data_IF_026789361169
#
_entry.id   IF_026789361169
#
_cell.length_a   1.000
_cell.length_b   1.000
_cell.length_c   1.000
_cell.angle_alpha   90.00
_cell.angle_beta   90.00
_cell.angle_gamma   90.00
#
_symmetry.space_group_name_H-M   'P 1'
#
loop_
_entity.id
_entity.type
_entity.pdbx_description
1 polymer ?
#
# COMPACT_ATOMS: atom_id res chain seq x y z
N UNK A 1 31.57 -26.79 -17.73
CA UNK A 1 29.65 -27.09 -17.96
C UNK A 1 29.61 -25.09 -17.22
N UNK A 2 29.43 -24.25 -18.39
CA UNK A 2 29.67 -23.33 -18.55
C UNK A 2 28.07 -22.45 -18.95
N UNK A 3 27.07 -22.57 -18.02
CA UNK A 3 25.64 -22.29 -18.63
C UNK A 3 25.98 -20.62 -18.74
N UNK A 4 25.49 -20.15 -20.17
CA UNK A 4 25.57 -18.90 -20.48
C UNK A 4 23.91 -18.21 -19.59
N UNK A 5 24.51 -17.39 -18.80
CA UNK A 5 23.44 -17.19 -17.77
C UNK A 5 22.63 -15.99 -18.30
N UNK A 6 21.10 -15.73 -18.90
CA UNK A 6 20.55 -14.63 -19.50
C UNK A 6 20.76 -13.36 -18.79
N UNK A 7 20.88 -13.86 -17.58
CA UNK A 7 20.97 -12.32 -16.79
C UNK A 7 22.17 -12.30 -16.36
N UNK A 8 23.04 -11.09 -15.91
CA UNK A 8 24.02 -10.54 -15.16
C UNK A 8 23.71 -10.51 -13.67
N UNK A 9 22.15 -9.94 -13.26
CA UNK A 9 22.31 -9.39 -12.34
C UNK A 9 20.57 -9.33 -11.88
N UNK A 10 19.64 -9.58 -11.09
CA UNK A 10 19.24 -9.32 -10.39
C UNK A 10 18.75 -8.32 -9.75
N UNK A 11 17.94 -7.33 -9.93
CA UNK A 11 17.27 -5.79 -9.47
C UNK A 11 15.79 -5.94 -8.81
N UNK A 12 15.69 -6.16 -7.63
CA UNK A 12 14.55 -6.25 -7.33
C UNK A 12 14.29 -4.77 -6.27
N UNK A 13 13.18 -4.20 -6.70
CA UNK A 13 12.26 -2.99 -6.34
C UNK A 13 11.40 -3.44 -5.44
N UNK A 14 11.17 -2.63 -4.79
CA UNK A 14 10.19 -3.05 -3.72
C UNK A 14 9.83 -1.74 -2.53
N UNK A 15 8.38 -1.69 -2.70
CA UNK A 15 7.56 -0.37 -1.78
C UNK A 15 7.04 -1.40 -0.47
N UNK A 16 7.20 -1.17 0.86
CA UNK A 16 6.80 -2.21 1.74
C UNK A 16 6.35 -1.06 2.85
N UNK A 17 5.61 -1.30 4.12
CA UNK A 17 5.37 -1.08 4.78
C UNK A 17 5.44 -2.00 6.17
N UNK A 18 5.24 -2.99 6.43
CA UNK A 18 5.12 -4.19 7.59
C UNK A 18 6.51 -4.85 6.88
N UNK A 19 6.95 -5.17 5.52
CA UNK A 19 8.15 -6.15 5.34
C UNK A 19 6.92 -7.20 4.20
N UNK A 20 5.99 -7.40 3.98
CA UNK A 20 6.20 -8.03 3.04
C UNK A 20 6.38 -8.70 1.85
N UNK A 21 6.22 -7.27 1.14
CA UNK A 21 7.03 -7.38 -0.22
C UNK A 21 8.32 -7.37 0.15
N UNK A 22 9.10 -6.49 0.76
CA UNK A 22 10.34 -6.96 1.45
C UNK A 22 10.61 -8.30 0.74
N UNK A 23 10.12 -9.41 2.11
CA UNK A 23 10.00 -10.50 1.90
C UNK A 23 10.22 -11.26 0.44
N UNK A 24 9.21 -10.99 -0.28
CA UNK A 24 9.27 -11.79 -1.71
C UNK A 24 9.88 -10.90 -2.20
N UNK A 25 10.78 -9.74 -2.52
CA UNK A 25 12.05 -9.26 -2.81
C UNK A 25 13.24 -10.09 -2.74
N UNK A 26 13.70 -10.50 -1.25
CA UNK A 26 14.28 -11.24 -0.52
C UNK A 26 14.63 -12.64 -1.20
N UNK A 27 13.36 -13.23 -1.27
CA UNK A 27 13.39 -14.72 -1.75
C UNK A 27 13.61 -14.65 -3.29
N UNK A 28 13.11 -13.81 -4.05
CA UNK A 28 13.93 -13.58 -5.28
C UNK A 28 15.91 -13.52 -5.28
N UNK A 29 16.20 -12.42 -4.73
CA UNK A 29 17.35 -12.47 -4.38
C UNK A 29 18.40 -13.69 -3.93
N UNK A 30 17.69 -14.68 -3.13
CA UNK A 30 17.94 -15.57 -2.81
C UNK A 30 17.99 -16.64 -3.89
N UNK A 31 17.23 -16.94 -4.59
CA UNK A 31 16.86 -17.68 -5.35
C UNK A 31 18.12 -17.56 -7.04
N UNK A 32 18.32 -16.07 -6.99
CA UNK A 32 19.00 -15.79 -7.77
C UNK A 32 20.75 -15.73 -7.75
N UNK A 33 20.99 -15.89 -6.24
CA UNK A 33 22.12 -15.66 -5.74
C UNK A 33 22.45 -17.39 -5.97
N UNK A 34 21.57 -18.38 -5.90
CA UNK A 34 21.88 -19.64 -5.89
C UNK A 34 22.21 -20.04 -7.34
N UNK A 35 22.30 -19.68 -8.23
CA UNK A 35 22.26 -19.28 -9.94
C UNK A 35 23.17 -18.60 -9.86
N UNK A 36 24.48 -17.77 -9.35
CA UNK A 36 25.24 -17.19 -9.41
C UNK A 36 25.14 -15.99 -10.09
N UNK A 37 23.83 -15.73 -9.99
CA UNK A 37 23.53 -14.35 -10.09
C UNK A 37 23.73 -13.03 -8.89
N UNK A 38 24.38 -11.86 -9.48
CA UNK A 38 24.18 -11.24 -8.05
C UNK A 38 23.05 -10.23 -8.32
N UNK A 39 22.98 -10.02 -6.89
CA UNK A 39 21.28 -9.30 -6.72
C UNK A 39 21.71 -8.22 -5.57
N UNK A 40 20.92 -7.22 -6.42
CA UNK A 40 20.19 -6.11 -5.36
C UNK A 40 18.95 -6.13 -5.22
N UNK A 41 18.42 -5.29 -3.55
CA UNK A 41 17.04 -4.87 -3.17
C UNK A 41 17.07 -3.21 -3.16
N UNK A 42 16.03 -2.60 -3.70
CA UNK A 42 15.80 -1.01 -3.81
C UNK A 42 14.97 -1.17 -3.48
N UNK A 43 14.51 -0.10 -2.17
CA UNK A 43 13.59 0.24 -1.47
C UNK A 43 12.54 1.07 -2.09
N UNK A 44 11.60 1.51 -2.77
CA UNK A 44 11.44 2.64 -3.33
C UNK A 44 10.45 3.53 -2.53
N UNK A 45 11.11 4.80 -2.34
CA UNK A 45 10.75 5.70 -1.63
C UNK A 45 9.95 7.07 -1.76
N UNK A 46 9.74 7.86 -1.60
CA UNK A 46 8.67 9.30 -1.85
C UNK A 46 9.57 10.09 -1.75
N UNK A 47 10.27 10.84 -3.34
CA UNK A 47 11.17 12.24 -3.90
C UNK A 47 12.12 11.27 -4.15
N UNK A 48 12.19 10.19 -4.29
CA UNK A 48 13.76 9.41 -4.90
C UNK A 48 13.51 9.11 -6.34
N UNK A 49 14.71 9.52 -6.98
CA UNK A 49 14.56 9.33 -8.66
C UNK A 49 14.46 7.77 -8.40
N UNK A 50 13.68 7.52 -10.10
CA UNK A 50 13.65 6.37 -10.69
C UNK A 50 15.45 5.42 -11.21
N UNK A 51 15.60 4.46 -10.61
CA UNK A 51 16.85 4.13 -10.78
C UNK A 51 17.13 3.15 -11.70
N UNK A 52 18.11 3.27 -12.52
CA UNK A 52 18.38 3.11 -13.86
C UNK A 52 18.81 1.16 -13.39
N UNK A 53 18.42 0.60 -14.26
CA UNK A 53 18.16 -0.79 -14.41
C UNK A 53 19.54 -1.40 -15.21
N UNK A 54 20.70 -2.05 -15.02
CA UNK A 54 22.04 -2.25 -15.84
C UNK A 54 21.55 -3.26 -16.65
N UNK A 55 21.92 -3.26 -17.99
CA UNK A 55 21.73 -3.90 -19.02
C UNK A 55 21.93 -5.22 -18.82
N UNK A 56 21.17 -6.09 -19.61
CA UNK A 56 20.73 -7.72 -19.20
C UNK A 56 20.62 -8.17 -17.80
N UNK A 57 19.97 -7.12 -17.27
CA UNK A 57 19.23 -7.51 -16.16
C UNK A 57 17.89 -7.85 -15.97
N UNK A 58 17.35 -8.88 -14.67
CA UNK A 58 15.90 -9.01 -14.44
C UNK A 58 15.90 -8.01 -13.62
N UNK A 59 14.44 -6.92 -13.50
CA UNK A 59 13.74 -6.47 -12.75
C UNK A 59 12.79 -7.34 -12.22
N UNK A 60 12.62 -6.93 -10.83
CA UNK A 60 11.36 -7.72 -10.48
C UNK A 60 11.18 -6.34 -9.44
N UNK A 61 9.98 -6.62 -9.39
CA UNK A 61 8.47 -5.34 -8.99
C UNK A 61 8.08 -5.80 -7.49
N UNK A 62 8.01 -5.95 -6.00
CA UNK A 62 7.27 -6.07 -5.62
C UNK A 62 6.56 -5.26 -4.33
N UNK A 63 5.26 -5.23 -4.58
CA UNK A 63 4.75 -4.22 -3.86
C UNK A 63 3.26 -4.15 -2.94
N UNK A 64 2.94 -3.69 -2.21
CA UNK A 64 1.40 -4.06 -1.84
C UNK A 64 0.21 -3.81 -2.83
N UNK A 65 -0.70 -4.34 -2.62
CA UNK A 65 -2.32 -4.01 -3.41
C UNK A 65 -2.89 -3.03 -2.54
N UNK A 66 -3.14 -2.07 -3.11
CA UNK A 66 -4.07 -0.97 -2.63
C UNK A 66 -5.72 -1.10 -3.00
N UNK A 67 -6.79 -1.05 -2.35
CA UNK A 67 -7.73 -0.64 -3.41
C UNK A 67 -7.96 -1.24 -4.55
N UNK A 68 -7.48 -2.82 -4.93
CA UNK A 68 -7.34 -3.47 -5.84
C UNK A 68 -6.80 -2.90 -7.00
N UNK A 69 -5.39 -2.55 -6.68
CA UNK A 69 -4.52 -1.66 -8.13
C UNK A 69 -3.45 -1.64 -7.59
N UNK A 70 -2.25 -1.03 -8.08
CA UNK A 70 -0.62 -0.56 -7.61
C UNK A 70 -1.13 0.70 -6.64
N UNK A 71 -0.38 1.16 -5.40
CA UNK A 71 -0.21 2.59 -5.26
C UNK A 71 0.47 2.86 -5.84
N UNK A 72 -0.32 4.51 -5.75
CA UNK A 72 0.40 5.68 -6.06
C UNK A 72 2.12 5.78 -6.60
N UNK A 73 2.61 5.81 -5.57
CA UNK A 73 4.36 5.62 -5.24
C UNK A 73 4.77 4.82 -6.60
N UNK A 74 4.12 3.50 -6.11
CA UNK A 74 4.93 2.28 -8.07
C UNK A 74 4.40 3.05 -9.10
N UNK A 75 3.05 3.24 -9.29
CA UNK A 75 2.80 3.81 -10.78
C UNK A 75 4.11 4.94 -10.54
N UNK A 76 3.92 5.80 -10.26
CA UNK A 76 4.75 7.10 -10.53
C UNK A 76 6.25 6.73 -10.63
N UNK A 77 6.76 5.82 -9.50
CA UNK A 77 8.12 4.72 -10.00
C UNK A 77 8.33 4.42 -11.44
N UNK A 78 7.67 3.96 -11.65
CA UNK A 78 7.60 2.90 -12.85
C UNK A 78 7.01 3.80 -13.67
N UNK A 79 6.35 4.75 -13.81
CA UNK A 79 6.24 5.75 -15.23
C UNK A 79 7.55 6.90 -15.21
N UNK A 80 8.30 7.28 -13.90
CA UNK A 80 9.71 7.61 -14.28
C UNK A 80 10.70 7.04 -14.58
N UNK A 81 10.82 5.79 -14.17
CA UNK A 81 12.04 4.68 -14.50
C UNK A 81 12.76 5.30 -16.04
N UNK A 82 14.03 5.08 -16.20
CA UNK A 82 14.63 5.39 -17.62
C UNK A 82 14.45 3.94 -18.74
N UNK A 83 14.62 4.20 -19.85
CA UNK A 83 14.32 3.19 -20.65
C UNK A 83 14.88 1.82 -20.29
N UNK A 84 14.24 1.01 -20.17
CA UNK A 84 14.61 -0.62 -20.19
C UNK A 84 15.43 -1.33 -20.51
N UNK A 85 15.87 -0.73 -22.27
CA UNK A 85 16.30 -1.25 -23.11
C UNK A 85 16.21 -2.74 -23.50
N UNK A 86 14.76 -3.19 -23.30
CA UNK A 86 14.51 -4.51 -23.57
C UNK A 86 14.80 -5.51 -22.18
N UNK A 87 14.80 -5.02 -21.25
CA UNK A 87 15.48 -5.55 -20.16
C UNK A 87 14.25 -6.13 -19.61
N UNK A 88 14.59 -7.67 -18.79
CA UNK A 88 13.46 -8.08 -18.85
C UNK A 88 13.08 -8.10 -17.29
N UNK A 89 11.31 -8.16 -17.47
CA UNK A 89 10.70 -7.54 -15.80
C UNK A 89 9.86 -8.60 -15.36
N UNK A 90 9.46 -8.29 -13.82
CA UNK A 90 8.58 -9.68 -13.28
C UNK A 90 7.80 -8.80 -12.15
N UNK A 91 6.55 -9.01 -12.19
CA UNK A 91 5.49 -8.16 -11.34
C UNK A 91 4.92 -8.99 -10.27
N UNK A 92 5.11 -8.70 -9.08
CA UNK A 92 4.46 -9.62 -8.19
C UNK A 92 4.12 -8.45 -6.99
N UNK A 93 2.58 -8.04 -7.02
CA UNK A 93 1.57 -7.43 -5.95
C UNK A 93 1.86 -8.54 -5.21
N UNK A 94 1.61 -8.02 -3.63
CA UNK A 94 1.33 -8.89 -2.86
C UNK A 94 -0.20 -8.45 -2.28
N UNK A 95 -0.93 -9.63 -2.34
CA UNK A 95 -2.48 -9.50 -1.88
C UNK A 95 -2.67 -10.08 -0.69
N UNK A 96 -3.92 -9.70 -0.04
CA UNK A 96 -4.31 -10.10 1.88
C UNK A 96 -4.68 -11.15 1.83
N UNK A 97 -4.01 -12.44 2.49
CA UNK A 97 -4.22 -13.66 2.43
C UNK A 97 -4.49 -13.66 3.63
N UNK A 98 -5.83 -14.17 4.32
CA UNK A 98 -6.29 -14.87 5.57
C UNK A 98 -6.28 -16.48 5.76
N UNK A 99 -6.11 -16.39 6.92
CA UNK A 99 -6.24 -18.34 7.39
C UNK A 99 -7.35 -18.21 8.21
N UNK A 100 -8.54 -18.54 8.36
CA UNK A 100 -9.40 -18.95 9.61
C UNK A 100 -9.85 -20.20 9.47
N UNK A 101 -10.26 -20.91 11.04
CA UNK A 101 -10.41 -22.26 10.89
C UNK A 101 -9.86 -23.42 10.33
N UNK A 102 -8.22 -23.10 9.82
CA UNK A 102 -7.43 -23.30 8.81
C UNK A 102 -7.61 -23.54 7.54
N UNK A 103 -8.87 -23.08 7.21
CA UNK A 103 -9.00 -22.75 5.57
C UNK A 103 -8.63 -21.07 5.09
N UNK A 104 -7.95 -21.82 4.11
CA UNK A 104 -7.00 -20.55 3.21
C UNK A 104 -7.25 -19.67 2.44
N UNK A 105 -7.88 -18.46 2.41
CA UNK A 105 -8.34 -17.39 1.06
C UNK A 105 -7.43 -16.71 0.75
N UNK A 106 -7.26 -16.09 -0.56
CA UNK A 106 -6.25 -15.37 -1.02
C UNK A 106 -6.63 -14.27 -1.09
N UNK A 107 -5.85 -13.59 -1.23
CA UNK A 107 -6.40 -11.98 -1.32
C UNK A 107 -7.04 -11.84 -3.11
N UNK A 108 -6.97 -10.55 -3.45
CA UNK A 108 -7.21 -9.89 -4.57
C UNK A 108 -6.65 -8.56 -5.01
N UNK A 109 -5.30 -8.99 -5.78
CA UNK A 109 -4.86 -7.93 -6.43
C UNK A 109 -5.32 -6.67 -7.30
N UNK A 110 -6.60 -7.66 -8.17
CA UNK A 110 -7.26 -6.73 -9.25
C UNK A 110 -6.10 -6.04 -10.31
N UNK A 111 -6.16 -4.79 -10.90
CA UNK A 111 -5.23 -4.82 -11.43
C UNK A 111 -3.54 -4.33 -11.07
N UNK A 112 -3.55 -4.41 -10.51
CA UNK A 112 -2.10 -4.19 -9.77
C UNK A 112 -0.90 -4.93 -10.31
N UNK A 113 -1.25 -5.59 -10.83
CA UNK A 113 0.18 -6.79 -11.67
C UNK A 113 -0.16 -6.12 -13.17
N UNK A 114 -1.17 -6.26 -13.98
CA UNK A 114 -0.94 -5.82 -15.15
C UNK A 114 -1.29 -4.44 -15.38
N UNK A 115 -1.41 -3.26 -14.49
CA UNK A 115 -0.87 -1.80 -14.15
C UNK A 115 0.34 -2.27 -15.06
N UNK A 116 0.97 -2.36 -13.72
CA UNK A 116 2.25 -2.07 -13.89
C UNK A 116 2.76 -2.84 -14.99
N UNK A 117 2.92 -3.89 -15.45
CA UNK A 117 3.48 -4.73 -15.99
C UNK A 117 3.20 -3.93 -17.71
N UNK A 118 2.09 -3.02 -17.62
CA UNK A 118 1.77 -2.66 -19.43
C UNK A 118 2.58 -1.14 -19.40
N UNK A 119 2.66 -0.19 -17.87
CA UNK A 119 3.62 0.83 -17.52
C UNK A 119 5.06 0.11 -17.59
N UNK A 120 5.43 -0.68 -17.24
CA UNK A 120 6.90 -1.41 -17.70
C UNK A 120 7.03 -1.44 -19.31
N UNK A 121 6.47 -1.97 -19.78
CA UNK A 121 6.30 -2.46 -21.26
C UNK A 121 5.96 -0.60 -22.03
N UNK A 122 5.39 0.56 -21.81
CA UNK A 122 5.53 1.34 -22.28
C UNK A 122 7.03 2.20 -21.75
N UNK A 123 7.91 1.82 -21.00
CA UNK A 123 9.17 1.93 -20.24
C UNK A 123 10.44 1.31 -21.00
N UNK A 124 9.91 0.21 -22.05
CA UNK A 124 10.68 -0.48 -22.80
C UNK A 124 11.22 -1.91 -21.81
N UNK A 125 10.76 -2.08 -21.46
CA UNK A 125 10.80 -3.54 -20.43
C UNK A 125 9.85 -4.70 -21.01
N UNK A 126 10.57 -5.54 -21.66
CA UNK A 126 10.06 -7.02 -21.65
C UNK A 126 9.73 -7.41 -20.07
N UNK A 127 8.02 -7.56 -20.23
CA UNK A 127 7.67 -8.34 -18.70
C UNK A 127 7.93 -10.07 -19.33
N UNK A 128 8.26 -10.81 -17.94
CA UNK A 128 8.76 -12.21 -18.45
C UNK A 128 7.19 -12.89 -17.34
N UNK A 129 6.92 -12.29 -16.32
CA UNK A 129 5.80 -12.83 -15.50
C UNK A 129 5.24 -11.81 -15.16
N UNK A 130 3.97 -12.26 -14.72
CA UNK A 130 3.09 -11.45 -13.33
C UNK A 130 2.20 -12.42 -12.55
N UNK A 131 2.02 -12.11 -11.16
CA UNK A 131 1.61 -13.00 -10.06
C UNK A 131 1.47 -12.75 -9.20
N UNK A 132 0.34 -12.73 -8.92
CA UNK A 132 -0.03 -12.29 -7.33
C UNK A 132 0.70 -13.06 -6.25
N UNK A 133 1.20 -12.74 -5.14
CA UNK A 133 1.67 -13.30 -4.03
C UNK A 133 1.00 -13.19 -2.91
N UNK A 134 0.40 -13.91 -2.57
CA UNK A 134 -0.45 -14.03 -1.20
C UNK A 134 0.58 -14.05 -0.18
N UNK A 135 0.25 -12.91 0.92
CA UNK A 135 1.42 -12.25 1.89
C UNK A 135 -0.12 -12.44 3.36
N UNK A 136 0.47 -12.54 4.63
CA UNK A 136 -0.26 -12.49 5.41
C UNK A 136 -1.12 -10.89 5.19
N UNK A 137 -2.37 -11.04 5.48
CA UNK A 137 -3.21 -9.71 5.65
C UNK A 137 -2.17 -8.80 7.08
N UNK A 138 -2.05 -7.83 6.48
CA UNK A 138 -1.35 -6.83 7.28
C UNK A 138 -2.15 -5.16 7.60
N UNK A 139 -3.21 -4.76 7.17
CA UNK A 139 -4.14 -3.56 6.98
C UNK A 139 -4.95 -3.51 8.89
N UNK A 140 -3.80 -3.04 9.69
CA UNK A 140 -4.03 -3.52 10.82
C UNK A 140 -5.17 -2.24 11.65
N UNK A 141 -5.54 -0.99 10.84
CA UNK A 141 -6.47 -0.53 10.75
C UNK A 141 -7.89 -1.08 10.37
N UNK A 142 -8.10 -2.24 9.75
CA UNK A 142 -9.46 -2.95 9.53
C UNK A 142 -9.43 -3.93 10.81
N UNK A 143 -8.23 -5.03 10.79
CA UNK A 143 -8.31 -6.21 11.66
C UNK A 143 -7.20 -6.02 12.38
N UNK A 144 -6.85 -7.20 13.15
CA UNK A 144 -6.03 -7.55 13.74
C UNK A 144 -4.98 -8.56 12.97
N UNK A 145 -3.57 -8.13 13.37
CA UNK A 145 -2.27 -8.85 12.88
C UNK A 145 -2.64 -10.45 13.21
N UNK A 146 -2.33 -10.63 12.04
CA UNK A 146 -2.16 -12.97 11.84
C UNK A 146 -1.66 -13.38 13.14
N UNK A 147 -2.13 -14.63 13.74
CA UNK A 147 -0.77 -15.36 14.78
C UNK A 147 -0.04 -15.97 13.51
N UNK A 148 1.33 -16.31 14.32
CA UNK A 148 2.61 -16.74 13.71
C UNK A 148 2.10 -17.56 12.75
N UNK A 149 1.69 -18.90 13.59
CA UNK A 149 1.59 -19.50 12.72
C UNK A 149 0.11 -19.60 11.69
N UNK A 150 -0.60 -18.76 11.68
CA UNK A 150 -1.29 -18.49 10.14
C UNK A 150 -0.44 -17.60 9.38
N UNK A 151 0.34 -16.64 9.76
CA UNK A 151 1.02 -16.22 9.04
C UNK A 151 2.56 -17.07 8.45
N UNK A 152 2.85 -17.65 9.25
CA UNK A 152 3.86 -19.27 8.54
C UNK A 152 3.33 -20.12 7.59
N UNK A 153 2.39 -20.62 7.38
CA UNK A 153 1.36 -21.22 6.70
C UNK A 153 1.32 -20.61 5.25
N UNK A 154 1.19 -19.36 5.34
CA UNK A 154 0.73 -18.47 4.38
C UNK A 154 2.03 -17.92 3.65
N UNK A 155 3.29 -17.23 4.34
CA UNK A 155 4.48 -17.50 3.84
C UNK A 155 5.25 -18.27 3.33
N UNK A 156 4.79 -19.23 3.95
CA UNK A 156 5.43 -20.41 3.45
C UNK A 156 5.38 -20.97 1.82
N UNK A 157 3.33 -21.18 1.74
CA UNK A 157 3.28 -21.33 0.28
C UNK A 157 3.62 -20.25 -0.65
N UNK A 158 3.44 -18.71 -0.27
CA UNK A 158 4.03 -18.14 -0.85
C UNK A 158 5.47 -18.12 -1.28
N UNK A 159 6.16 -18.16 -0.43
CA UNK A 159 7.88 -18.44 -0.89
C UNK A 159 7.83 -19.68 -1.49
N UNK A 160 6.96 -21.13 -1.77
CA UNK A 160 7.22 -21.87 -2.97
C UNK A 160 6.85 -21.42 -3.89
N UNK A 161 5.92 -20.66 -4.21
CA UNK A 161 5.68 -20.28 -6.02
C UNK A 161 6.07 -18.82 -6.28
N UNK A 162 6.89 -18.52 -5.17
CA UNK A 162 7.75 -17.07 -5.92
C UNK A 162 9.23 -17.68 -6.01
N UNK A 163 9.48 -19.54 -5.51
CA UNK A 163 10.90 -19.78 -5.84
C UNK A 163 10.34 -20.59 -7.19
N UNK A 164 9.40 -21.40 -7.33
CA UNK A 164 8.65 -21.82 -8.52
C UNK A 164 9.22 -20.88 -10.13
N UNK A 165 7.76 -19.79 -9.72
CA UNK A 165 8.46 -18.87 -10.75
C UNK A 165 8.87 -18.37 -11.16
N UNK A 166 10.02 -17.62 -10.04
CA UNK A 166 11.33 -17.28 -10.60
C UNK A 166 12.49 -18.24 -11.32
N UNK A 167 12.47 -19.57 -10.67
CA UNK A 167 13.20 -20.16 -11.36
C UNK A 167 12.91 -20.24 -12.96
N UNK A 168 11.50 -20.51 -13.06
CA UNK A 168 10.81 -20.86 -14.59
C UNK A 168 11.51 -19.53 -15.06
N UNK A 169 11.32 -18.43 -14.90
CA UNK A 169 11.73 -16.80 -15.55
C UNK A 169 13.58 -16.75 -16.03
N UNK A 170 14.16 -17.75 -14.60
CA UNK A 170 15.99 -17.38 -14.82
C UNK A 170 15.92 -18.85 -15.86
N UNK A 171 15.06 -20.12 -16.10
CA UNK A 171 15.66 -20.77 -17.44
C UNK A 171 14.92 -20.04 -18.70
N UNK A 172 14.45 -18.97 -18.53
CA UNK A 172 14.02 -18.77 -20.15
C UNK A 172 12.52 -18.34 -20.40
N UNK A 173 11.62 -19.02 -19.34
CA UNK A 173 10.22 -19.15 -19.58
C UNK A 173 9.57 -17.97 -19.31
N UNK A 174 8.65 -17.85 -19.50
CA UNK A 174 7.47 -17.01 -19.12
C UNK A 174 6.20 -17.79 -18.04
N UNK A 175 5.76 -16.90 -17.36
CA UNK A 175 5.11 -17.00 -16.24
C UNK A 175 3.99 -15.97 -15.82
N UNK A 176 2.84 -16.27 -16.65
CA UNK A 176 1.78 -15.22 -16.21
C UNK A 176 0.23 -15.67 -15.46
N UNK A 177 0.34 -15.34 -14.62
CA UNK A 177 -1.10 -15.59 -13.15
C UNK A 177 -1.18 -14.52 -13.17
N UNK A 178 -3.01 -14.61 -12.74
CA UNK A 178 -3.37 -13.41 -12.38
C UNK A 178 -4.18 -12.75 -13.26
N UNK A 179 -4.86 -13.30 -14.11
CA UNK A 179 -5.87 -13.24 -15.47
C UNK A 179 -7.22 -12.73 -14.96
N UNK A 180 -7.44 -13.77 -13.74
CA UNK A 180 -8.95 -13.59 -13.56
C UNK A 180 -9.09 -12.44 -12.63
N UNK A 181 -7.70 -12.29 -11.81
CA UNK A 181 -7.94 -10.90 -10.86
C UNK A 181 -7.98 -9.67 -11.89
N UNK A 182 -7.19 -9.58 -13.14
CA UNK A 182 -7.10 -8.39 -13.80
C UNK A 182 -8.45 -8.15 -14.10
N UNK A 183 -9.74 -8.82 -14.73
CA UNK A 183 -10.61 -9.35 -14.97
C UNK A 183 -12.11 -8.38 -13.69
N UNK A 184 -11.28 -9.20 -12.70
CA UNK A 184 -12.22 -8.69 -11.37
C UNK A 184 -11.48 -7.47 -10.85
N UNK A 185 -10.66 -7.19 -10.97
CA UNK A 185 -9.84 -5.55 -11.25
C UNK A 185 -11.02 -4.83 -12.05
N UNK A 186 -11.06 -4.68 -12.99
CA UNK A 186 -11.26 -3.85 -14.47
C UNK A 186 -13.09 -3.97 -14.04
N UNK A 187 -13.61 -5.43 -13.51
CA UNK A 187 -14.96 -5.00 -13.01
C UNK A 187 -15.17 -3.85 -11.73
N UNK A 188 -14.11 -4.29 -11.19
CA UNK A 188 -14.00 -3.42 -9.97
C UNK A 188 -13.08 -1.77 -10.08
N UNK A 189 -12.74 -1.32 -11.31
CA UNK A 189 -12.04 0.00 -12.04
C UNK A 189 -12.84 1.23 -11.15
N UNK A 190 -13.95 1.38 -10.78
CA UNK A 190 -14.66 2.25 -10.37
C UNK A 190 -14.11 2.37 -9.09
N UNK A 191 -14.43 1.38 -8.10
CA UNK A 191 -13.90 1.37 -7.14
C UNK A 191 -12.12 1.91 -6.68
N UNK A 192 -11.73 1.22 -7.61
CA UNK A 192 -10.21 1.63 -7.50
C UNK A 192 -9.90 3.12 -8.15
N UNK A 193 -10.30 3.28 -8.86
CA UNK A 193 -10.54 4.86 -8.79
C UNK A 193 -10.87 5.66 -8.20
N UNK A 194 -12.15 5.50 -7.62
CA UNK A 194 -12.48 6.28 -6.16
C UNK A 194 -11.15 6.11 -5.19
N UNK A 195 -11.18 4.90 -4.70
CA UNK A 195 -9.78 4.64 -3.78
C UNK A 195 -8.76 5.60 -4.14
N UNK A 196 -8.60 5.47 -5.50
CA UNK A 196 -6.89 6.22 -5.82
C UNK A 196 -7.18 7.94 -5.79
N UNK A 197 -8.69 8.93 -5.92
CA UNK A 197 -8.48 10.07 -5.68
C UNK A 197 -9.68 10.47 -4.60
N UNK A 198 -10.11 9.70 -4.04
CA UNK A 198 -10.68 10.21 -2.69
C UNK A 198 -10.38 9.21 -1.32
N UNK A 199 -10.62 7.77 -1.39
CA UNK A 199 -10.71 7.21 0.10
C UNK A 199 -9.14 7.01 0.50
N UNK A 200 -7.94 7.21 -0.54
CA UNK A 200 -6.95 6.66 0.10
C UNK A 200 -6.65 8.64 1.11
N UNK A 201 -6.85 9.85 0.82
CA UNK A 201 -7.12 10.69 1.26
C UNK A 201 -8.16 10.98 2.96
N UNK A 202 -8.74 10.09 2.60
CA UNK A 202 -10.15 9.54 3.70
C UNK A 202 -9.37 8.81 4.56
N UNK A 203 -8.80 7.65 4.79
CA UNK A 203 -7.72 6.67 5.20
C UNK A 203 -6.75 7.50 5.84
N UNK A 204 -6.25 7.88 4.89
CA UNK A 204 -5.02 8.88 6.03
C UNK A 204 -5.25 9.65 7.68
N UNK A 205 -6.53 10.00 7.46
CA UNK A 205 -7.04 10.68 8.43
C UNK A 205 -7.39 9.79 9.94
N UNK A 206 -8.01 8.59 9.28
CA UNK A 206 -8.82 7.87 10.61
C UNK A 206 -7.28 7.54 11.27
N UNK A 207 -6.19 7.96 11.23
CA UNK A 207 -5.33 7.96 12.17
C UNK A 207 -4.93 9.25 13.48
N UNK A 208 -4.58 8.22 14.55
CA UNK A 208 -4.58 9.08 15.55
C UNK A 208 -3.34 8.64 16.56
N UNK A 209 -2.65 9.33 16.84
CA UNK A 209 -1.40 9.14 17.98
C UNK A 209 -1.99 8.99 19.90
N UNK A 210 -2.30 7.59 20.41
CA UNK A 210 -3.14 8.39 21.36
C UNK A 210 -2.02 9.08 22.11
N UNK A 211 -2.14 9.00 23.85
CA UNK A 211 -1.70 9.35 25.14
C UNK A 211 -0.16 8.88 25.59
N UNK A 212 -0.02 7.28 25.30
CA UNK A 212 0.88 6.62 24.60
C UNK A 212 2.27 7.00 24.21
N UNK A 213 1.89 7.89 22.94
CA UNK A 213 2.93 8.53 22.36
C UNK A 213 4.27 9.66 23.03
N UNK A 214 4.99 9.05 22.91
CA UNK A 214 6.58 9.72 23.52
C UNK A 214 7.01 10.77 22.47
N UNK A 215 6.68 11.35 21.42
CA UNK A 215 7.41 12.34 20.43
C UNK A 215 8.47 11.70 19.43
N UNK A 216 9.01 9.88 19.89
CA UNK A 216 10.27 9.87 19.26
C UNK A 216 9.90 9.79 17.85
N UNK A 217 9.53 10.39 16.82
CA UNK A 217 9.34 10.39 15.38
C UNK A 217 9.97 9.36 15.06
N UNK A 218 9.87 8.41 15.27
CA UNK A 218 10.19 6.69 14.65
C UNK A 218 9.29 6.55 13.27
N UNK A 219 8.43 7.23 13.20
CA UNK A 219 6.82 6.88 12.23
C UNK A 219 6.84 8.06 11.51
N UNK A 220 7.70 8.95 11.05
CA UNK A 220 8.01 9.94 10.80
C UNK A 220 9.31 9.15 9.69
N UNK A 221 9.92 8.49 10.32
CA UNK A 221 11.42 8.23 9.35
C UNK A 221 11.36 7.07 8.42
N UNK A 222 10.69 6.50 9.07
CA UNK A 222 10.59 4.92 8.46
C UNK A 222 8.92 5.20 7.26
N UNK A 223 8.59 6.20 7.43
CA UNK A 223 7.53 7.04 5.62
C UNK A 223 8.20 6.35 4.61
N UNK A 224 7.58 5.37 4.18
CA UNK A 224 8.37 5.31 2.45
C UNK A 224 7.57 6.36 1.87
N UNK A 225 6.61 7.00 1.87
CA UNK A 225 5.76 8.12 1.25
C UNK A 225 6.07 9.32 1.55
N UNK A 226 7.35 9.68 2.73
CA UNK A 226 7.06 10.43 3.59
C UNK A 226 6.11 11.77 3.94
N UNK A 227 4.93 10.88 4.56
CA UNK A 227 3.37 11.55 4.52
C UNK A 227 3.66 11.77 5.79
N UNK A 228 4.06 11.82 6.95
CA UNK A 228 3.86 12.55 8.56
C UNK A 228 4.95 13.46 8.33
N UNK A 229 4.35 14.42 9.06
CA UNK A 229 4.78 15.56 10.02
C UNK A 229 4.67 15.50 11.43
N UNK A 230 5.53 15.77 12.11
CA UNK A 230 5.64 15.75 13.69
C UNK A 230 5.02 17.30 14.13
N UNK A 231 3.69 17.02 14.99
CA UNK A 231 2.84 18.56 14.95
C UNK A 231 3.36 19.05 16.66
N UNK A 232 2.90 19.69 17.65
CA UNK A 232 2.97 20.31 18.91
C UNK A 232 4.05 20.22 19.77
N UNK A 233 3.82 20.30 20.54
CA UNK A 233 4.75 20.00 21.76
C UNK A 233 4.12 19.13 22.87
N UNK A 234 4.34 18.10 23.23
CA UNK A 234 5.70 16.80 22.38
C UNK A 234 4.84 16.89 21.31
N UNK A 235 6.08 16.52 20.04
CA UNK A 235 5.57 16.77 18.41
C UNK A 235 4.82 14.66 18.58
N UNK A 236 4.01 15.34 17.66
CA UNK A 236 2.72 14.21 17.39
C UNK A 236 2.61 13.95 15.98
N UNK A 237 2.79 12.92 15.53
CA UNK A 237 2.36 12.12 13.83
C UNK A 237 1.40 12.97 13.25
N UNK A 238 1.20 13.43 12.64
CA UNK A 238 0.62 14.38 11.46
C UNK A 238 0.26 13.80 10.17
N UNK A 239 -0.83 13.09 9.67
CA UNK A 239 -1.04 12.60 8.13
C UNK A 239 -1.13 13.28 7.23
N UNK A 240 -0.35 13.57 6.36
CA UNK A 240 -0.43 14.62 5.09
C UNK A 240 -1.57 13.33 4.32
N UNK A 241 -2.07 14.07 3.49
CA UNK A 241 -2.08 13.58 2.05
C UNK A 241 -1.78 12.50 1.13
N UNK A 242 -0.60 12.63 1.22
CA UNK A 242 -0.28 11.64 0.69
C UNK A 242 -0.27 10.49 1.33
N UNK A 243 -0.50 10.46 2.40
CA UNK A 243 -0.51 9.09 3.40
C UNK A 243 -1.20 7.33 2.40
N UNK A 244 -0.87 6.75 2.44
CA UNK A 244 -1.50 5.76 1.43
C UNK A 244 -1.43 4.49 1.93
N UNK A 245 -1.51 4.92 3.45
CA UNK A 245 -1.83 3.73 4.58
C UNK A 245 -1.49 2.48 4.55
N UNK A 246 -0.05 2.23 4.21
CA UNK A 246 1.07 1.14 4.11
C UNK A 246 0.93 0.64 5.63
N UNK A 247 0.75 1.05 6.68
CA UNK A 247 0.67 0.57 8.09
C UNK A 247 1.84 0.38 8.99
N UNK A 248 3.16 0.93 7.77
CA UNK A 248 4.47 1.10 8.61
C UNK A 248 4.31 1.33 9.73
N UNK A 249 4.19 2.55 10.29
CA UNK A 249 4.20 3.73 11.30
C UNK A 249 3.18 2.87 12.35
N UNK A 250 1.99 2.42 11.85
CA UNK A 250 1.12 1.51 13.33
C UNK A 250 1.79 0.22 13.52
N UNK A 251 2.35 -0.09 12.85
CA UNK A 251 2.65 -1.59 12.88
C UNK A 251 4.22 -1.64 13.74
N UNK A 252 4.95 -0.81 13.41
CA UNK A 252 6.80 -0.25 13.95
C UNK A 252 6.50 0.73 15.10
N UNK A 253 5.53 1.33 15.68
CA UNK A 253 5.59 2.24 16.86
C UNK A 253 5.89 1.43 18.34
N UNK A 254 7.23 1.67 18.68
CA UNK A 254 7.20 0.68 19.84
C UNK A 254 6.42 1.31 21.54
N UNK A 255 5.59 2.57 21.16
CA UNK A 255 4.57 2.86 22.11
C UNK A 255 3.27 1.81 21.94
N UNK A 256 2.98 1.38 20.41
CA UNK A 256 1.69 1.37 20.08
C UNK A 256 0.88 2.07 19.70
N UNK A 257 1.38 3.55 20.12
CA UNK A 257 0.64 4.72 20.37
C UNK A 257 -0.39 5.24 18.98
N UNK A 258 -0.37 4.26 17.69
CA UNK A 258 -1.17 5.01 16.82
C UNK A 258 -2.22 3.97 16.48
N UNK A 259 -3.45 4.48 15.92
CA UNK A 259 -4.70 3.63 16.48
C UNK A 259 -5.50 4.47 15.37
N UNK A 260 -6.82 3.90 15.35
CA UNK A 260 -8.07 4.03 14.71
C UNK A 260 -9.15 4.03 15.50
N UNK A 261 -9.99 4.78 15.95
CA UNK A 261 -10.90 4.69 16.63
C UNK A 261 -12.07 4.70 15.77
N UNK A 262 -13.26 3.85 16.13
CA UNK A 262 -14.66 3.74 15.61
C UNK A 262 -15.33 4.85 15.34
N UNK A 263 -15.45 6.00 16.13
CA UNK A 263 -15.30 7.65 16.66
C UNK A 263 -15.33 8.56 15.71
N UNK A 264 -14.05 8.16 15.40
CA UNK A 264 -13.11 9.14 14.18
C UNK A 264 -13.44 8.53 13.09
N UNK A 265 -13.83 7.52 12.82
CA UNK A 265 -14.18 6.55 11.38
C UNK A 265 -15.41 7.53 11.56
N UNK A 266 -16.71 7.32 12.07
CA UNK A 266 -18.00 7.61 12.21
C UNK A 266 -17.78 9.34 12.19
N UNK A 267 -17.25 10.04 12.43
CA UNK A 267 -16.81 11.32 12.51
C UNK A 267 -17.08 11.62 10.73
N UNK A 268 -15.37 11.35 10.76
CA UNK A 268 -15.02 11.50 9.31
C UNK A 268 -16.63 11.05 8.24
N UNK A 269 -16.68 9.90 7.98
CA UNK A 269 -18.03 9.12 7.86
C UNK A 269 -19.05 10.26 7.24
N UNK A 270 -19.80 10.86 8.64
CA UNK A 270 -20.49 11.49 8.69
C UNK A 270 -20.62 13.28 8.00
N UNK A 271 -19.37 13.60 7.95
CA UNK A 271 -18.91 14.63 7.04
C UNK A 271 -18.64 14.69 5.76
N UNK A 272 -18.59 13.21 5.42
CA UNK A 272 -18.31 12.79 3.84
C UNK A 272 -19.53 12.81 3.43
N UNK A 273 -20.30 11.90 4.01
CA UNK A 273 -21.74 11.72 3.51
C UNK A 273 -22.81 12.74 3.31
N UNK A 274 -22.47 13.88 3.70
CA UNK A 274 -23.21 15.36 3.63
C UNK A 274 -23.61 15.53 2.21
N UNK A 275 -24.99 15.62 1.17
CA UNK A 275 -24.55 15.55 0.70
C UNK A 275 -25.06 17.41 -0.52
N UNK A 276 -23.50 17.94 -0.36
CA UNK A 276 -23.86 19.37 -0.49
C UNK A 276 -24.11 19.60 -2.29
N UNK A 277 -23.80 18.98 -2.92
CA UNK A 277 -23.95 19.02 -4.18
C UNK A 277 -25.41 18.42 -4.55
N UNK A 278 -25.88 17.87 -4.10
CA UNK A 278 -27.53 17.73 -4.16
C UNK A 278 -28.33 18.79 -3.77
N UNK A 279 -27.88 19.63 -2.37
CA UNK A 279 -28.51 20.69 -1.95
C UNK A 279 -28.01 22.25 -3.21
N UNK A 280 -26.75 21.39 -3.04
CA UNK A 280 -26.80 23.22 -4.20
C UNK A 280 -27.32 23.12 -6.10
N UNK A 281 -27.13 22.01 -5.92
CA UNK A 281 -28.07 22.06 -7.54
C UNK A 281 -29.46 21.96 -7.24
N UNK A 282 -30.00 21.29 -5.90
CA UNK A 282 -31.76 21.46 -5.67
C UNK A 282 -32.29 23.42 -6.27
N UNK A 283 -31.19 24.12 -5.17
CA UNK A 283 -31.23 25.56 -5.16
C UNK A 283 -31.07 26.04 -6.67
N UNK A 284 -30.11 25.81 -7.49
CA UNK A 284 -29.79 26.28 -8.68
C UNK A 284 -30.74 25.89 -9.97
N UNK A 285 -31.50 24.67 -9.80
CA UNK A 285 -32.32 24.20 -10.48
C UNK A 285 -34.19 24.41 -9.94
N UNK A 286 -34.49 25.22 -9.13
CA UNK A 286 -35.52 25.92 -8.55
C UNK A 286 -36.28 24.62 -8.14
N UNK A 287 -35.94 23.41 -7.58
CA UNK A 287 -36.28 22.09 -7.17
C UNK A 287 -36.24 20.87 -7.92
N UNK A 288 -36.04 20.87 -8.79
CA UNK A 288 -36.17 19.72 -9.39
C UNK A 288 -34.92 18.48 -8.62
N UNK A 289 -35.23 17.43 -8.17
CA UNK A 289 -34.67 16.79 -8.27
C UNK A 289 -33.76 15.93 -8.42
N UNK A 290 -32.26 16.07 -8.37
CA UNK A 290 -31.04 15.38 -8.60
C UNK A 290 -30.68 13.98 -7.98
N UNK A 291 -31.26 12.94 -8.20
CA UNK A 291 -30.81 11.44 -7.16
C UNK A 291 -29.09 11.95 -7.35
N UNK A 292 -28.47 11.36 -6.04
CA UNK A 292 -27.21 11.31 -5.68
C UNK A 292 -25.96 10.22 -6.99
N UNK A 293 -27.12 9.51 -7.60
CA UNK A 293 -26.85 8.82 -9.16
C UNK A 293 -26.70 9.55 -10.21
N UNK A 294 -27.60 10.47 -10.16
CA UNK A 294 -27.54 11.38 -11.52
C UNK A 294 -26.56 12.74 -11.49
N UNK A 295 -25.84 12.82 -10.60
CA UNK A 295 -24.53 14.21 -10.79
C UNK A 295 -23.97 14.21 -11.53
N UNK A 296 -24.56 15.16 -12.39
CA UNK A 296 -23.65 15.93 -13.53
C UNK A 296 -21.70 15.44 -12.93
N UNK A 297 -20.76 15.68 -14.03
CA UNK A 297 -19.56 16.11 -14.16
C UNK A 297 -19.14 17.24 -12.88
N UNK A 298 -20.17 18.52 -12.92
CA UNK A 298 -19.92 19.77 -12.31
C UNK A 298 -20.26 18.74 -11.00
N UNK A 299 -21.59 18.70 -10.63
CA UNK A 299 -22.14 17.90 -9.16
C UNK A 299 -21.17 17.29 -8.68
N UNK A 300 -20.35 16.40 -9.48
CA UNK A 300 -19.41 15.74 -8.54
C UNK A 300 -17.94 16.27 -7.97
N UNK A 301 -17.90 17.74 -9.26
CA UNK A 301 -16.93 18.39 -9.07
C UNK A 301 -16.93 18.91 -7.54
N UNK A 302 -18.12 19.68 -7.16
CA UNK A 302 -18.92 20.44 -5.96
C UNK A 302 -18.42 19.36 -4.96
N UNK A 303 -19.36 18.18 -5.24
CA UNK A 303 -19.02 17.11 -3.53
C UNK A 303 -17.68 16.77 -3.40
N UNK A 304 -17.00 16.40 -4.41
CA UNK A 304 -15.39 16.50 -3.82
C UNK A 304 -14.67 17.26 -3.16
N UNK A 305 -14.78 19.11 -4.08
CA UNK A 305 -14.29 20.28 -3.30
C UNK A 305 -14.48 19.98 -1.80
N UNK A 306 -16.04 20.15 -1.30
CA UNK A 306 -16.33 19.69 -0.49
C UNK A 306 -16.22 18.73 0.62
N UNK A 307 -16.18 17.51 0.16
CA UNK A 307 -15.30 16.71 0.82
C UNK A 307 -13.86 16.61 1.25
N UNK A 308 -13.04 17.46 0.41
CA UNK A 308 -11.42 17.23 0.70
C UNK A 308 -11.41 18.83 1.91
N UNK A 309 -12.51 19.68 1.81
CA UNK A 309 -12.02 20.88 2.94
C UNK A 309 -12.64 20.35 3.78
N UNK A 310 -14.14 20.01 3.75
CA UNK A 310 -15.08 19.69 5.31
C UNK A 310 -13.63 18.16 6.15
N UNK A 311 -12.97 17.57 5.54
CA UNK A 311 -11.66 16.46 6.16
C UNK A 311 -11.10 17.40 6.56
N UNK A 312 -10.12 18.32 5.63
CA UNK A 312 -9.24 18.90 5.93
C UNK A 312 -9.17 20.16 7.18
N UNK A 313 -10.45 20.67 7.12
CA UNK A 313 -11.34 21.47 8.62
C UNK A 313 -11.34 20.57 9.39
N UNK A 314 -11.91 19.38 9.17
CA UNK A 314 -12.42 18.80 10.30
C UNK A 314 -11.29 18.37 11.00
N UNK A 315 -10.29 17.75 10.16
CA UNK A 315 -8.66 16.73 10.90
C UNK A 315 -8.33 17.82 11.66
N UNK A 316 -7.81 19.20 11.07
CA UNK A 316 -7.25 20.65 11.73
C UNK A 316 -7.68 20.21 13.10
N UNK A 317 -9.14 20.28 13.11
CA UNK A 317 -9.81 20.65 14.68
C UNK A 317 -9.73 19.28 15.29
N UNK A 318 -10.00 18.18 14.32
CA UNK A 318 -9.28 16.77 15.42
C UNK A 318 -8.10 16.76 16.27
N UNK A 319 -7.30 17.45 15.35
CA UNK A 319 -5.60 17.38 15.90
C UNK A 319 -5.50 18.82 17.01
N UNK A 320 -6.33 20.13 17.04
CA UNK A 320 -6.27 20.75 17.81
C UNK A 320 -7.55 19.88 19.52
N UNK A 321 -8.65 19.32 19.04
CA UNK A 321 -8.95 18.67 20.76
C UNK A 321 -7.94 17.60 21.06
N UNK A 322 -7.49 16.94 20.00
CA UNK A 322 -6.33 15.64 20.81
C UNK A 322 -4.97 16.88 21.33
N UNK A 323 -5.23 17.75 21.41
CA UNK A 323 -4.02 18.58 22.32
C UNK A 323 -4.20 18.08 23.36
N UNK A 324 -5.57 18.50 24.11
CA UNK A 324 -5.81 18.07 25.58
C UNK A 324 -5.36 16.35 25.80
N UNK A 325 -4.78 16.27 26.88
CA UNK A 325 -4.55 14.93 27.16
C UNK A 325 -5.17 14.11 27.79
N UNK A 326 -6.50 14.33 28.02
CA UNK A 326 -7.78 13.45 28.70
C UNK A 326 -8.37 13.58 27.11
N UNK A 327 -8.33 14.10 26.36
CA UNK A 327 -8.97 13.57 25.49
C UNK A 327 -8.75 12.48 24.24
N UNK A 328 -6.92 12.62 24.18
CA UNK A 328 -6.69 11.33 23.35
C UNK A 328 -6.40 10.21 24.26
N UNK A 329 -6.34 10.37 26.05
CA UNK A 329 -6.57 8.92 26.91
C UNK A 329 -7.98 8.03 26.43
N UNK A 330 -9.20 9.46 26.46
CA UNK A 330 -10.51 8.88 25.55
C UNK A 330 -10.83 8.22 24.34
N UNK A 331 -10.02 9.02 23.30
CA UNK A 331 -9.60 8.71 22.24
C UNK A 331 -9.32 7.20 21.81
N UNK A 332 -8.11 7.39 22.52
CA UNK A 332 -7.32 5.83 22.66
C UNK A 332 -8.02 4.59 23.39
N UNK A 333 -8.61 4.95 24.69
CA UNK A 333 -9.43 3.91 25.21
C UNK A 333 -10.70 3.30 24.30
N UNK A 334 -10.96 3.81 23.44
CA UNK A 334 -12.44 3.88 22.53
C UNK A 334 -12.00 3.36 21.14
N UNK A 335 -10.49 3.51 21.19
CA UNK A 335 -9.71 2.73 19.93
C UNK A 335 -10.07 0.83 19.71
N UNK A 336 -10.78 0.75 19.21
CA UNK A 336 -10.74 -0.86 18.87
C UNK A 336 -9.78 -1.50 18.46
N UNK A 337 -8.45 -0.51 17.68
CA UNK A 337 -7.26 -1.04 17.53
C UNK A 337 -6.14 -1.31 18.51
N UNK A 338 -6.49 -0.79 19.37
CA UNK A 338 -5.42 -0.61 20.72
C UNK A 338 -5.44 -1.99 20.93
N UNK A 339 -6.16 -2.66 20.86
CA UNK A 339 -6.48 -3.91 21.66
C UNK A 339 -6.01 -5.01 20.24
N UNK A 340 -4.98 -4.77 18.86
CA UNK A 340 -5.15 -5.44 17.94
C UNK A 340 -3.57 -6.10 17.74
N UNK A 341 -3.60 -7.27 17.30
CA UNK A 341 -2.30 -7.47 17.66
C UNK A 341 -1.17 -7.02 15.93
N UNK A 342 -0.63 -6.09 16.32
CA UNK A 342 0.61 -5.50 15.24
C UNK A 342 1.08 -6.92 14.12
N UNK A 343 1.26 -6.47 13.18
CA UNK A 343 1.84 -7.36 12.29
C UNK A 343 2.84 -6.78 11.76
N UNK A 344 4.49 -7.85 11.96
CA UNK A 344 5.14 -7.68 11.46
C UNK A 344 6.02 -8.85 10.56
N UNK A 345 6.34 -8.81 9.76
CA UNK A 345 6.69 -9.71 8.50
C UNK A 345 7.83 -10.66 9.05
N UNK A 346 8.05 -11.69 9.45
CA UNK A 346 8.94 -12.48 10.19
C UNK A 346 10.63 -12.57 9.44
N UNK A 347 11.61 -11.98 10.53
CA UNK A 347 12.88 -12.02 9.70
C UNK A 347 13.29 -10.82 9.02
N UNK A 348 12.19 -9.92 9.71
CA UNK A 348 12.69 -8.32 8.86
C UNK A 348 12.56 -7.16 10.00
N UNK A 349 13.92 -6.70 9.58
CA UNK A 349 13.98 -5.35 10.76
C UNK A 349 14.43 -3.93 10.09
N UNK A 350 13.77 -2.99 10.67
CA UNK A 350 13.55 -1.77 10.37
C UNK A 350 15.29 -1.42 9.20
N UNK A 351 16.04 -1.79 9.81
CA UNK A 351 17.42 -1.74 8.88
C UNK A 351 17.08 -2.16 7.49
N UNK A 352 16.94 -3.22 7.53
CA UNK A 352 16.51 -3.84 6.05
C UNK A 352 15.58 -3.35 5.17
N UNK A 353 14.38 -2.44 5.76
CA UNK A 353 13.73 -1.72 5.20
C UNK A 353 13.42 -0.61 5.13
N UNK A 354 13.49 -0.02 5.86
CA UNK A 354 13.13 1.63 6.20
C UNK A 354 14.59 2.68 6.28
N UNK A 355 15.55 1.99 7.41
CA UNK A 355 16.41 2.58 8.13
C UNK A 355 17.79 2.70 7.51
N UNK A 356 17.83 2.32 6.25
CA UNK A 356 18.90 1.94 5.16
C UNK A 356 19.67 3.14 4.59
#
# INVERSE_FOLDING_TARGET
>A
MGGTYIYRMLVAFFMTGTGNSYTVARWCAQVAETTGLRSQLIQIKAGEKSDSVPLRSLAVFTYPTHGFTAPWLIMKYVWCLPNGHKNHAIVLPNRAGIRIKGVFFPGLEGTAGYLIALLLWFRGYRVQGVMGVDMPSNWTALHWGLSGENAAVITNMAKSKVKSMLQTVLAGNRHYDGIVQLFLGAALAKISLMYIIMAQFILAKLFFASDKCNGCSLCQSICPKKALRMVGRPGRPYWTYSCDSCMACMNYCPQKAIEVSPFIITLFYYIAAVPVAAYAMRYATNGYASHWGTLSWFGFGIQYGYTLVAIALAYVFLHFTLSSRLIREIAGKLSHTRYFRRYKAEGVSLKDIHLK
#
